data_IF_644321230731
#
_entry.id   IF_644321230731
#
_cell.length_a   1.000
_cell.length_b   1.000
_cell.length_c   1.000
_cell.angle_alpha   90.00
_cell.angle_beta   90.00
_cell.angle_gamma   90.00
#
_symmetry.space_group_name_H-M   'P 1'
#
loop_
_entity.id
_entity.type
_entity.pdbx_description
1 polymer ?
#
# COMPACT_ATOMS: atom_id res chain seq x y z
N UNK A 1 -21.27 31.35 -24.86
CA UNK A 1 -20.61 30.73 -24.90
C UNK A 1 -19.77 30.41 -23.82
N UNK A 2 -20.08 29.15 -22.94
CA UNK A 2 -18.99 29.01 -21.85
C UNK A 2 -18.48 28.37 -22.19
N UNK A 3 -16.95 29.01 -22.95
CA UNK A 3 -16.03 27.81 -22.78
C UNK A 3 -15.31 27.44 -20.98
N UNK A 4 -16.08 26.03 -20.79
CA UNK A 4 -16.01 25.74 -20.03
C UNK A 4 -14.65 25.08 -20.04
N UNK A 5 -12.92 25.42 -19.90
CA UNK A 5 -11.84 25.33 -19.81
C UNK A 5 -11.37 23.83 -18.41
N UNK A 6 -11.82 22.58 -19.63
CA UNK A 6 -11.73 21.16 -18.42
C UNK A 6 -10.63 21.40 -17.87
N UNK A 7 -10.37 21.37 -16.44
CA UNK A 7 -9.33 21.97 -15.28
C UNK A 7 -8.43 20.61 -15.99
N UNK A 8 -7.06 21.36 -16.01
CA UNK A 8 -6.07 20.32 -16.46
C UNK A 8 -6.09 19.18 -14.60
N UNK A 9 -5.95 17.96 -15.37
CA UNK A 9 -6.45 16.50 -14.82
C UNK A 9 -5.00 16.14 -14.34
N UNK A 10 -4.57 16.24 -12.75
CA UNK A 10 -3.04 15.68 -12.33
C UNK A 10 -3.76 14.21 -11.64
N UNK A 11 -3.07 13.12 -12.57
CA UNK A 11 -3.64 11.44 -11.80
C UNK A 11 -1.83 11.03 -11.20
N UNK A 12 -2.20 10.70 -9.82
CA UNK A 12 -1.22 9.90 -9.10
C UNK A 12 -1.42 8.71 -8.61
N UNK A 13 -0.75 7.42 -9.42
CA UNK A 13 -1.13 6.55 -8.84
C UNK A 13 -0.09 6.00 -8.00
N UNK A 14 -0.62 5.44 -6.64
CA UNK A 14 0.04 4.97 -5.63
C UNK A 14 -0.11 6.18 -4.37
N UNK A 15 -1.16 5.80 -3.35
CA UNK A 15 -0.95 6.34 -2.39
C UNK A 15 0.04 5.86 -1.07
N UNK A 16 1.20 5.55 -1.36
CA UNK A 16 2.45 5.32 -0.53
C UNK A 16 2.94 6.98 -0.04
N UNK A 17 4.01 6.77 0.93
CA UNK A 17 4.61 8.44 1.52
C UNK A 17 4.38 9.26 0.33
N UNK A 18 5.21 9.52 -0.88
CA UNK A 18 5.89 10.06 -1.66
C UNK A 18 4.41 10.21 -2.88
N UNK A 19 3.32 9.49 -2.96
CA UNK A 19 2.07 9.83 -3.62
C UNK A 19 1.36 10.39 -2.61
N UNK A 20 0.95 10.27 -1.87
CA UNK A 20 -0.14 10.98 -0.74
C UNK A 20 0.78 12.25 -0.35
N UNK A 21 1.60 12.33 -0.37
CA UNK A 21 2.10 14.05 -0.20
C UNK A 21 2.43 14.83 -0.83
N UNK A 22 2.65 14.73 -2.19
CA UNK A 22 2.06 15.34 -3.50
C UNK A 22 0.87 15.83 -3.52
N UNK A 23 0.04 14.35 -3.52
CA UNK A 23 -1.47 14.99 -3.88
C UNK A 23 -2.00 15.63 -2.75
N UNK A 24 -1.43 15.83 -1.31
CA UNK A 24 -1.96 16.72 -0.64
C UNK A 24 -1.33 18.05 -0.73
N UNK A 25 -0.34 18.29 -1.29
CA UNK A 25 0.30 19.32 -2.00
C UNK A 25 -0.11 19.81 -2.93
N UNK A 26 -0.47 19.10 -3.91
CA UNK A 26 -0.99 19.88 -4.56
C UNK A 26 -2.49 19.90 -4.68
N UNK A 27 -3.20 19.24 -3.99
CA UNK A 27 -4.63 19.58 -3.54
C UNK A 27 -4.86 20.85 -2.57
N UNK A 28 -3.97 20.82 -1.60
CA UNK A 28 -4.02 22.29 -1.75
C UNK A 28 -3.88 23.81 -2.12
N UNK A 29 -2.51 23.48 -3.22
CA UNK A 29 -2.04 24.55 -3.79
C UNK A 29 -3.08 24.63 -5.08
N UNK A 30 -3.92 23.99 -5.67
CA UNK A 30 -4.18 23.91 -6.89
C UNK A 30 -5.56 23.36 -6.84
N UNK A 31 -5.96 22.25 -6.56
CA UNK A 31 -6.96 22.04 -6.19
C UNK A 31 -7.99 22.61 -5.21
N UNK A 32 -7.79 23.23 -4.45
CA UNK A 32 -8.54 24.60 -3.49
C UNK A 32 -8.63 25.32 -4.61
N UNK A 33 -7.76 25.63 -5.11
CA UNK A 33 -8.26 27.40 -6.40
C UNK A 33 -8.85 26.58 -7.17
N UNK A 34 -9.06 26.00 -7.76
CA UNK A 34 -9.69 25.14 -9.26
C UNK A 34 -9.06 25.71 -10.08
N UNK A 35 -7.52 24.97 -9.58
CA UNK A 35 -6.78 25.26 -10.58
C UNK A 35 -6.28 24.16 -11.60
N UNK A 36 -6.42 22.47 -11.01
CA UNK A 36 -6.38 21.78 -11.27
C UNK A 36 -7.05 21.14 -10.50
N UNK A 37 -7.56 19.38 -11.55
CA UNK A 37 -8.17 18.26 -10.83
C UNK A 37 -6.73 17.47 -10.24
N UNK A 38 -6.88 17.16 -9.40
CA UNK A 38 -6.00 16.40 -8.58
C UNK A 38 -6.69 15.08 -8.27
N UNK A 39 -6.30 13.86 -8.58
CA UNK A 39 -7.02 12.23 -7.79
C UNK A 39 -5.57 11.07 -7.79
N UNK A 40 -6.30 11.28 -6.27
CA UNK A 40 -5.11 10.29 -6.17
C UNK A 40 -5.51 9.03 -6.27
N UNK A 41 -5.32 7.32 -7.13
CA UNK A 41 -5.41 6.36 -7.37
C UNK A 41 -4.46 5.02 -6.32
N UNK A 42 -5.48 4.41 -5.35
CA UNK A 42 -4.09 3.58 -4.69
C UNK A 42 -5.43 2.08 -4.43
N UNK A 43 -4.81 1.06 -4.32
CA UNK A 43 -5.87 0.00 -4.27
C UNK A 43 -6.44 -0.87 -2.71
N UNK A 44 -5.58 0.21 -1.85
CA UNK A 44 -6.33 0.12 -0.26
C UNK A 44 -7.21 1.73 -0.24
N UNK A 45 -7.81 1.63 0.90
CA UNK A 45 -8.85 2.41 1.41
C UNK A 45 -8.35 3.82 2.40
N UNK A 46 -7.07 2.67 2.97
CA UNK A 46 -5.96 3.12 4.13
C UNK A 46 -4.70 3.50 4.27
N UNK A 47 -4.24 3.80 4.64
CA UNK A 47 -2.39 4.19 4.44
C UNK A 47 -1.72 4.25 5.72
N UNK A 48 -1.06 2.40 5.76
CA UNK A 48 -0.03 2.67 6.94
C UNK A 48 1.40 3.07 6.38
N UNK A 49 2.16 4.25 6.88
CA UNK A 49 3.44 4.53 6.73
C UNK A 49 4.17 2.95 6.55
N UNK A 50 4.45 2.79 5.44
CA UNK A 50 6.25 1.52 5.35
C UNK A 50 6.60 1.45 5.85
N UNK A 51 7.18 2.59 6.52
CA UNK A 51 8.40 2.72 7.66
C UNK A 51 8.37 1.40 9.21
N UNK A 52 6.99 1.58 9.55
CA UNK A 52 6.56 1.46 10.74
C UNK A 52 6.12 -0.47 10.55
N UNK A 53 6.13 -0.71 9.29
CA UNK A 53 5.97 -1.99 9.10
C UNK A 53 6.60 -3.00 9.93
N UNK A 54 7.89 -3.18 10.23
CA UNK A 54 8.60 -3.70 11.35
C UNK A 54 7.60 -3.67 13.02
N UNK A 55 6.98 -2.56 13.18
CA UNK A 55 6.56 -2.56 14.02
C UNK A 55 5.61 -3.12 14.80
N UNK A 56 4.66 -3.31 13.18
CA UNK A 56 2.97 -3.94 13.11
C UNK A 56 3.42 -5.53 13.46
N UNK A 57 5.13 -5.79 12.34
CA UNK A 57 5.42 -7.39 12.47
C UNK A 57 5.68 -7.54 13.70
N UNK A 58 6.58 -6.88 14.70
CA UNK A 58 6.35 -7.22 16.25
C UNK A 58 5.20 -7.39 17.00
N UNK A 59 4.54 -6.32 16.29
CA UNK A 59 2.99 -6.45 17.42
C UNK A 59 3.47 -5.16 18.57
N UNK A 60 4.22 -4.22 18.18
CA UNK A 60 4.36 -2.89 19.21
C UNK A 60 2.89 -1.94 18.57
N UNK A 61 3.19 -1.78 17.18
CA UNK A 61 2.17 -0.83 16.46
C UNK A 61 0.49 -1.44 16.29
N UNK A 62 -0.18 -0.81 16.73
CA UNK A 62 -1.73 -1.71 16.46
C UNK A 62 -1.98 -0.75 14.99
N UNK A 63 -2.11 -1.45 13.49
CA UNK A 63 -2.28 -1.17 12.54
C UNK A 63 -3.64 -0.61 12.03
N UNK A 64 -4.71 -0.72 13.17
CA UNK A 64 -5.73 -0.36 13.23
C UNK A 64 -5.88 1.15 13.07
N UNK A 65 -5.47 1.58 14.89
CA UNK A 65 -5.33 2.61 15.50
C UNK A 65 -4.66 3.49 14.75
N UNK A 66 -3.61 3.13 13.99
CA UNK A 66 -2.38 4.07 13.02
C UNK A 66 -2.69 4.60 11.64
N UNK A 67 -3.74 4.21 11.28
CA UNK A 67 -4.08 4.32 9.94
C UNK A 67 -4.74 5.58 9.37
N UNK A 68 -4.56 5.91 8.50
CA UNK A 68 -4.85 6.95 8.08
C UNK A 68 -6.16 7.00 6.65
N UNK A 69 -6.93 7.56 6.69
CA UNK A 69 -8.42 7.21 5.68
C UNK A 69 -7.46 8.20 4.40
N UNK A 70 -7.28 7.63 3.21
CA UNK A 70 -7.57 8.17 1.98
C UNK A 70 -8.85 8.93 1.68
N UNK A 71 -10.23 8.75 2.03
CA UNK A 71 -11.17 9.92 1.88
C UNK A 71 -11.17 10.68 2.67
N UNK A 72 -11.04 10.71 3.92
CA UNK A 72 -11.09 11.63 4.62
C UNK A 72 -9.80 12.92 4.31
N UNK A 73 -8.56 12.16 4.15
CA UNK A 73 -7.37 12.90 3.63
C UNK A 73 -7.66 13.45 2.16
N UNK A 74 -8.49 13.05 1.02
CA UNK A 74 -9.18 13.99 -0.04
C UNK A 74 -9.73 15.05 0.21
N UNK A 75 -11.22 14.80 0.81
CA UNK A 75 -11.56 15.94 1.81
C UNK A 75 -10.65 17.18 2.15
N UNK A 76 -10.09 16.72 3.23
CA UNK A 76 -9.20 18.00 3.99
C UNK A 76 -8.41 18.50 3.58
N UNK A 77 -7.90 17.99 2.09
CA UNK A 77 -6.84 18.78 1.25
C UNK A 77 -7.33 18.89 -0.28
N UNK A 78 -8.76 19.09 -0.28
CA UNK A 78 -9.27 18.93 -1.86
C UNK A 78 -8.22 18.51 -3.01
N UNK A 79 -8.57 17.24 -2.88
CA UNK A 79 -7.78 16.19 -3.86
C UNK A 79 -9.17 15.08 -3.81
N UNK A 80 -9.17 14.37 -5.06
CA UNK A 80 -10.17 13.15 -4.85
C UNK A 80 -9.27 11.83 -4.66
N UNK A 81 -9.88 10.95 -4.11
CA UNK A 81 -9.41 9.53 -4.09
C UNK A 81 -10.46 8.63 -4.80
N UNK A 82 -9.68 7.86 -5.61
CA UNK A 82 -9.86 6.51 -6.59
C UNK A 82 -9.63 5.12 -6.12
N UNK A 83 -10.64 4.67 -5.45
CA UNK A 83 -10.24 3.00 -5.05
C UNK A 83 -10.17 2.47 -6.07
N UNK A 84 -9.06 1.34 -6.52
CA UNK A 84 -8.52 0.59 -7.70
C UNK A 84 -6.84 0.02 -7.95
N UNK A 85 -6.68 -0.44 -8.83
CA UNK A 85 -5.57 -0.93 -9.48
C UNK A 85 -5.63 -0.28 -11.03
N UNK A 86 -4.42 0.12 -10.98
CA UNK A 86 -4.65 0.54 -12.39
C UNK A 86 -3.95 -0.76 -13.58
N UNK A 87 -4.23 -0.50 -14.34
CA UNK A 87 -4.25 -2.32 -15.23
C UNK A 87 -3.68 -1.86 -17.03
N UNK A 88 -4.23 -1.07 -17.24
CA UNK A 88 -3.95 -0.22 -18.58
C UNK A 88 -3.31 1.09 -18.15
N UNK A 89 -2.82 1.56 -19.39
CA UNK A 89 -2.13 2.83 -19.92
C UNK A 89 -2.31 2.78 -21.08
N UNK A 90 -2.98 4.04 -21.36
CA UNK A 90 -3.06 4.45 -23.36
C UNK A 90 -2.03 5.49 -23.40
N UNK A 91 -0.53 6.05 -23.62
CA UNK A 91 -0.42 7.11 -23.37
C UNK A 91 -0.33 8.25 -24.36
N UNK A 92 -1.09 7.53 -26.10
CA UNK A 92 -2.04 8.58 -26.91
C UNK A 92 -3.04 8.97 -26.62
N UNK A 93 -3.78 8.15 -26.26
CA UNK A 93 -5.12 9.35 -25.56
C UNK A 93 -4.91 9.79 -24.35
N UNK A 94 -4.15 9.33 -23.20
CA UNK A 94 -3.95 9.58 -22.26
C UNK A 94 -4.95 9.60 -21.44
N UNK A 95 -5.68 7.94 -21.51
CA UNK A 95 -5.88 7.03 -20.41
C UNK A 95 -5.17 6.25 -20.16
N UNK A 96 -6.54 6.35 -18.46
CA UNK A 96 -6.18 4.67 -17.73
C UNK A 96 -7.04 4.27 -17.38
N UNK A 97 -6.91 2.56 -17.28
CA UNK A 97 -8.20 2.02 -16.66
C UNK A 97 -7.99 1.49 -15.32
N UNK A 98 -8.61 1.74 -14.51
CA UNK A 98 -8.87 1.08 -13.13
C UNK A 98 -9.61 -0.39 -13.48
N UNK A 99 -9.24 -1.64 -13.20
CA UNK A 99 -9.35 -2.77 -12.86
C UNK A 99 -10.74 -3.10 -11.84
N UNK A 100 -11.66 -3.84 -12.43
CA UNK A 100 -12.40 -4.17 -11.83
C UNK A 100 -12.59 -4.99 -10.24
N UNK A 101 -13.20 -4.47 -9.58
CA UNK A 101 -13.17 -5.06 -8.14
C UNK A 101 -14.06 -5.91 -7.36
N UNK A 102 -13.66 -7.43 -7.40
CA UNK A 102 -14.69 -8.51 -6.75
C UNK A 102 -14.30 -8.68 -5.27
N UNK A 103 -15.50 -8.97 -4.46
CA UNK A 103 -15.06 -9.35 -3.48
C UNK A 103 -14.36 -11.18 -3.16
N UNK A 104 -14.31 -11.27 -1.97
CA UNK A 104 -13.56 -12.68 -1.45
C UNK A 104 -14.51 -13.83 -2.74
N UNK A 105 -15.63 -13.56 -2.91
CA UNK A 105 -16.34 -14.55 -4.00
C UNK A 105 -16.22 -14.69 -5.18
N UNK A 106 -15.56 -13.32 -5.80
CA UNK A 106 -15.26 -13.08 -6.82
C UNK A 106 -16.29 -12.37 -7.31
N UNK A 107 -17.58 -12.03 -7.07
CA UNK A 107 -18.47 -11.11 -7.29
C UNK A 107 -18.40 -9.74 -7.57
N UNK A 108 -17.97 -8.95 -8.63
CA UNK A 108 -17.76 -7.61 -8.97
C UNK A 108 -18.87 -6.82 -8.45
N UNK A 109 -17.95 -5.97 -7.97
CA UNK A 109 -18.74 -4.77 -7.17
C UNK A 109 -18.48 -3.63 -7.37
N UNK A 110 -17.12 -2.54 -8.23
CA UNK A 110 -17.09 -2.19 -8.76
C UNK A 110 -16.45 -2.81 -10.33
N UNK A 111 -16.84 -1.69 -10.72
CA UNK A 111 -16.87 -2.27 -12.65
C UNK A 111 -15.45 -1.43 -12.61
N UNK A 112 -14.85 -2.19 -13.88
CA UNK A 112 -13.76 -1.29 -14.88
C UNK A 112 -14.43 -0.09 -15.13
N UNK A 113 -12.71 0.77 -14.52
CA UNK A 113 -13.28 2.49 -15.12
C UNK A 113 -11.98 3.17 -15.43
N UNK A 114 -12.39 3.80 -16.19
CA UNK A 114 -11.25 4.82 -17.64
C UNK A 114 -11.40 6.10 -17.18
N UNK A 115 -10.14 6.74 -17.10
CA UNK A 115 -10.01 8.07 -16.54
C UNK A 115 -8.93 8.84 -17.87
N UNK A 116 -9.56 10.15 -18.11
CA UNK A 116 -8.44 10.86 -18.89
C UNK A 116 -7.43 11.72 -18.03
N UNK A 117 -6.56 11.92 -18.43
CA UNK A 117 -5.45 12.65 -17.42
C UNK A 117 -4.58 13.77 -18.52
N UNK A 118 -3.98 14.68 -17.74
CA UNK A 118 -3.45 15.93 -18.85
C UNK A 118 -1.68 15.23 -18.33
N UNK A 119 -1.54 15.16 -17.26
CA UNK A 119 -0.39 14.98 -15.92
C UNK A 119 -0.73 13.23 -15.24
N UNK A 120 0.41 12.38 -15.68
CA UNK A 120 0.34 11.14 -14.87
C UNK A 120 1.42 10.97 -14.16
N UNK A 121 1.35 10.68 -12.70
CA UNK A 121 2.57 10.60 -12.06
C UNK A 121 2.05 9.04 -11.39
N UNK A 122 3.40 8.40 -11.44
CA UNK A 122 3.51 6.96 -10.71
C UNK A 122 4.33 7.22 -9.51
N UNK A 123 3.86 7.01 -8.72
CA UNK A 123 4.31 6.79 -7.20
C UNK A 123 4.20 5.27 -6.39
N UNK A 124 4.42 4.51 -6.83
CA UNK A 124 3.93 2.66 -6.35
C UNK A 124 4.69 2.47 -5.57
N UNK A 125 5.83 2.95 -5.34
CA UNK A 125 6.51 2.60 -4.51
C UNK A 125 7.85 0.72 -4.96
N UNK A 126 8.16 0.12 -4.50
CA UNK A 126 9.31 -0.28 -4.24
C UNK A 126 8.54 -2.02 -3.75
N UNK A 127 8.72 -3.16 -4.28
CA UNK A 127 8.61 -4.35 -3.77
C UNK A 127 9.77 -5.05 -3.40
N UNK A 128 10.10 -5.75 -2.61
CA UNK A 128 10.69 -6.58 -1.73
C UNK A 128 11.01 -7.66 -3.43
N UNK A 129 12.59 -7.92 -3.59
CA UNK A 129 12.75 -8.25 -4.80
C UNK A 129 13.68 -9.78 -4.19
N UNK A 130 13.14 -11.07 -4.53
CA UNK A 130 14.03 -12.26 -3.81
C UNK A 130 14.75 -12.88 -4.91
N UNK A 131 15.35 -11.85 -5.93
CA UNK A 131 16.85 -11.89 -6.93
C UNK A 131 16.74 -13.74 -7.65
N UNK A 132 15.30 -14.02 -7.86
CA UNK A 132 15.43 -15.60 -8.42
C UNK A 132 16.25 -16.98 -7.38
N UNK A 133 16.61 -16.13 -6.14
CA UNK A 133 16.88 -17.27 -4.93
C UNK A 133 15.75 -18.51 -4.69
N UNK A 134 16.86 -19.84 -5.12
CA UNK A 134 15.86 -20.64 -4.82
C UNK A 134 15.51 -21.00 -3.24
N UNK A 135 14.25 -20.74 -3.31
CA UNK A 135 13.26 -21.51 -1.78
C UNK A 135 13.07 -20.12 -1.09
N UNK A 136 13.59 -18.94 -1.77
CA UNK A 136 13.16 -17.48 -1.21
C UNK A 136 11.97 -17.37 -1.44
N UNK A 137 10.69 -17.48 -2.10
CA UNK A 137 9.04 -17.33 -2.49
C UNK A 137 8.52 -17.97 -1.33
N UNK A 138 8.84 -20.35 -1.25
CA UNK A 138 8.59 -20.76 -0.67
C UNK A 138 8.60 -21.02 0.16
N UNK A 139 10.10 -20.27 1.01
CA UNK A 139 10.11 -20.54 2.66
C UNK A 139 10.35 -19.02 3.58
N UNK A 140 10.65 -17.84 2.77
CA UNK A 140 10.56 -16.94 3.23
C UNK A 140 9.20 -15.89 3.55
N UNK A 141 9.00 -15.28 4.35
CA UNK A 141 7.87 -13.74 4.52
C UNK A 141 8.66 -12.49 3.79
N UNK A 142 7.63 -11.98 3.33
CA UNK A 142 8.38 -10.87 2.65
C UNK A 142 7.16 -9.84 3.97
N UNK A 143 8.08 -8.10 3.91
CA UNK A 143 7.63 -7.14 4.58
C UNK A 143 7.22 -6.02 3.55
N UNK A 144 6.35 -6.48 2.79
CA UNK A 144 5.69 -4.94 1.75
C UNK A 144 4.72 -4.67 1.88
N UNK A 145 3.65 -5.16 2.53
CA UNK A 145 2.58 -4.50 3.21
C UNK A 145 2.52 -4.65 4.15
N UNK A 146 1.00 -3.91 4.67
CA UNK A 146 0.11 -4.33 6.19
C UNK A 146 0.15 -5.60 6.33
N UNK A 147 -0.69 -6.34 5.76
CA UNK A 147 -1.09 -7.27 5.35
C UNK A 147 -0.26 -8.70 5.60
N UNK A 148 0.82 -8.27 5.01
CA UNK A 148 2.22 -9.22 5.44
C UNK A 148 2.83 -9.26 6.81
N UNK A 149 2.64 -8.00 6.76
CA UNK A 149 3.26 -7.57 9.09
C UNK A 149 2.38 -8.18 9.34
N UNK A 150 1.39 -7.86 9.15
CA UNK A 150 -0.06 -8.74 10.15
C UNK A 150 0.05 -10.59 10.37
N UNK A 151 0.77 -10.84 9.06
CA UNK A 151 0.27 -12.03 8.77
C UNK A 151 1.37 -12.68 9.55
N UNK A 152 2.79 -12.44 9.13
CA UNK A 152 4.08 -12.29 9.72
C UNK A 152 3.88 -12.43 11.54
N UNK A 153 3.21 -11.19 12.13
CA UNK A 153 2.75 -11.34 13.63
C UNK A 153 2.16 -12.37 14.01
N UNK A 154 0.99 -13.22 13.19
CA UNK A 154 0.02 -13.74 13.62
C UNK A 154 0.92 -15.16 13.50
N UNK A 155 2.09 -15.46 12.56
CA UNK A 155 2.84 -16.51 12.57
C UNK A 155 3.60 -16.61 13.41
N UNK A 156 4.49 -15.66 14.02
CA UNK A 156 5.14 -15.15 15.35
C UNK A 156 4.77 -15.95 16.33
N UNK A 157 3.36 -15.57 17.25
CA UNK A 157 2.22 -15.62 17.83
C UNK A 157 2.04 -17.03 17.95
N UNK A 158 1.55 -17.87 16.92
CA UNK A 158 1.52 -19.30 16.25
C UNK A 158 2.66 -19.90 16.85
N UNK A 159 3.65 -19.68 16.67
CA UNK A 159 4.74 -20.43 16.92
C UNK A 159 5.27 -20.42 18.00
N UNK A 160 5.24 -18.94 18.92
CA UNK A 160 5.77 -19.03 20.67
C UNK A 160 4.81 -19.51 21.24
N UNK A 161 3.33 -19.65 20.94
CA UNK A 161 2.16 -20.19 21.56
C UNK A 161 2.33 -21.99 21.70
N UNK A 162 2.53 -22.47 20.37
CA UNK A 162 2.85 -23.54 20.14
C UNK A 162 4.10 -24.21 20.83
N UNK A 163 5.07 -23.89 20.99
CA UNK A 163 6.04 -23.55 21.66
C UNK A 163 5.80 -24.01 23.16
N UNK A 164 5.29 -22.87 23.67
CA UNK A 164 4.76 -23.30 25.44
C UNK A 164 3.60 -24.02 25.18
N UNK A 165 3.02 -24.67 24.77
CA UNK A 165 1.70 -25.59 24.68
C UNK A 165 2.30 -26.58 24.75
N UNK A 166 3.43 -27.06 24.12
CA UNK A 166 4.44 -28.94 23.73
C UNK A 166 4.66 -29.13 25.08
N UNK A 167 4.15 -30.53 24.89
CA UNK A 167 4.80 -31.03 26.46
C UNK A 167 6.40 -31.94 25.90
N UNK A 168 6.32 -32.05 25.08
CA UNK A 168 7.90 -32.32 24.44
C UNK A 168 8.56 -31.33 24.49
N UNK A 169 10.55 -31.76 24.49
CA UNK A 169 11.21 -30.72 24.58
C UNK A 169 11.44 -30.31 23.25
N UNK A 170 12.11 -28.43 23.25
CA UNK A 170 11.90 -27.73 21.71
C UNK A 170 12.58 -28.16 21.25
N UNK A 171 12.27 -28.58 19.66
CA UNK A 171 13.55 -28.58 18.66
C UNK A 171 14.50 -27.73 18.42
N UNK A 172 15.34 -28.06 18.07
CA UNK A 172 16.81 -27.25 17.63
C UNK A 172 16.44 -25.98 16.66
N UNK A 173 16.31 -25.22 17.03
CA UNK A 173 16.24 -23.95 16.07
C UNK A 173 14.68 -23.69 16.06
N UNK A 174 13.86 -24.11 16.83
CA UNK A 174 12.37 -24.25 16.39
C UNK A 174 11.75 -22.66 17.13
N UNK A 175 12.29 -21.84 17.70
CA UNK A 175 12.17 -20.53 17.93
C UNK A 175 13.53 -19.55 17.39
N UNK A 176 13.94 -20.06 16.50
CA UNK A 176 14.68 -19.26 15.74
C UNK A 176 14.36 -19.10 14.60
N UNK A 177 14.02 -16.93 14.81
CA UNK A 177 14.06 -16.31 13.70
C UNK A 177 15.33 -15.77 12.65
N UNK A 178 15.36 -15.90 11.15
CA UNK A 178 16.38 -15.59 10.48
C UNK A 178 15.74 -14.60 9.85
N UNK A 179 16.81 -13.34 9.75
CA UNK A 179 16.37 -12.36 8.66
C UNK A 179 17.26 -11.85 7.54
N UNK A 180 16.65 -12.30 6.79
CA UNK A 180 17.32 -11.70 5.37
C UNK A 180 17.72 -10.55 4.85
N UNK A 181 18.69 -9.86 4.83
CA UNK A 181 18.76 -8.31 4.69
C UNK A 181 19.31 -7.26 5.77
N UNK A 182 20.36 -6.95 5.78
CA UNK A 182 20.55 -5.18 6.94
C UNK A 182 20.48 -4.14 6.41
N UNK A 183 18.87 -3.98 5.12
CA UNK A 183 18.41 -2.47 5.09
C UNK A 183 17.90 -2.08 6.11
N UNK A 184 17.37 -1.56 6.49
CA UNK A 184 16.80 -0.64 7.54
C UNK A 184 15.77 -1.58 8.11
N UNK A 185 14.48 -1.99 7.43
CA UNK A 185 13.38 -2.51 8.17
C UNK A 185 14.03 -3.71 8.12
N UNK A 186 14.91 -4.97 8.25
CA UNK A 186 15.63 -5.73 8.55
C UNK A 186 15.78 -5.51 10.23
N UNK A 187 16.73 -3.93 9.97
CA UNK A 187 17.92 -4.00 11.64
C UNK A 187 16.60 -3.71 12.41
N UNK A 188 15.71 -2.97 11.84
CA UNK A 188 14.35 -2.35 12.75
C UNK A 188 13.69 -3.52 13.27
N UNK A 189 13.21 -4.51 12.34
CA UNK A 189 12.73 -5.35 12.84
C UNK A 189 13.19 -6.60 14.17
N UNK A 190 14.85 -6.62 13.55
CA UNK A 190 15.61 -7.41 14.71
C UNK A 190 15.85 -6.93 16.04
N UNK A 191 15.69 -5.57 16.36
CA UNK A 191 15.27 -5.08 17.39
C UNK A 191 14.17 -4.65 18.47
N UNK A 192 13.30 -5.25 17.46
CA UNK A 192 11.84 -5.32 18.08
C UNK A 192 11.73 -7.09 19.30
#
# INVERSE_FOLDING_TARGET
MNDSTELHHIIIIGGGAGGLELATKLGNKLGKKGKAKITLVDCQLTHVWKPLLHEVAAGTLNSYEDEVSYPALAYKNHFLFRIGRMDTLNRETKEISLAPTSDRNGIEYIPRRTFKYDTLIFAVGSQTNDFNIKGVKEHCMFLDTNADAETFHHELLRKAYTAHAQTSPLREGQLKVAIAGAGATGVELSAE
#
